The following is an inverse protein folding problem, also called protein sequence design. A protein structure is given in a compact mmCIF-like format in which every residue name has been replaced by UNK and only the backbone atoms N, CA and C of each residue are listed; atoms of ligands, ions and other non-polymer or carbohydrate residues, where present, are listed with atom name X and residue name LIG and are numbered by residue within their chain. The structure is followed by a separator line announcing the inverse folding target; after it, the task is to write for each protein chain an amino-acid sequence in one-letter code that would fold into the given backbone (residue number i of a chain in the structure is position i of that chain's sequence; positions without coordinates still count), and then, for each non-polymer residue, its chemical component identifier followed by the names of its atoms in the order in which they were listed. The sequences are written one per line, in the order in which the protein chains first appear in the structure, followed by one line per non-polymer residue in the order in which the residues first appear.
data_IF_132439014633
#
_entry.id   IF_132439014633
#
_cell.length_a   1.000
_cell.length_b   1.000
_cell.length_c   1.000
_cell.angle_alpha   90.00
_cell.angle_beta   90.00
_cell.angle_gamma   90.00
#
_symmetry.space_group_name_H-M   'P 1'
#
loop_
_entity.id
_entity.type
_entity.pdbx_description
1 polymer ?
#
# COMPACT_ATOMS: atom_id res chain seq x y z
N UNK A 1 -2.49 6.83 -9.49
CA UNK A 1 -2.95 7.46 -7.82
C UNK A 1 -2.43 6.06 -6.86
N UNK A 2 -2.24 6.41 -5.22
CA UNK A 2 -1.29 5.77 -4.61
C UNK A 2 -2.77 4.68 -3.87
N UNK A 3 -3.35 3.63 -3.96
CA UNK A 3 -4.06 2.97 -2.84
C UNK A 3 -3.26 2.93 -1.63
N UNK A 4 -3.55 3.05 -0.49
CA UNK A 4 -3.43 3.13 0.87
C UNK A 4 -4.27 2.29 2.04
N UNK A 5 -4.25 1.69 2.65
CA UNK A 5 -4.86 1.44 3.70
C UNK A 5 -4.39 1.52 5.15
N UNK A 6 -4.91 2.21 5.66
CA UNK A 6 -4.93 3.29 6.88
C UNK A 6 -4.56 1.97 8.30
N UNK A 7 -3.72 2.45 8.58
CA UNK A 7 -3.20 1.45 9.54
C UNK A 7 -4.19 2.09 10.83
N UNK A 8 -4.19 3.08 10.84
CA UNK A 8 -4.96 3.25 12.52
C UNK A 8 -6.68 3.02 11.96
N UNK A 9 -7.01 3.82 11.11
CA UNK A 9 -8.67 3.32 11.05
C UNK A 9 -9.52 2.25 10.15
N UNK A 10 -8.26 1.63 9.46
CA UNK A 10 -8.09 0.65 8.34
C UNK A 10 -9.26 0.17 7.13
N UNK A 11 -9.43 1.69 6.74
CA UNK A 11 -10.04 2.38 5.85
C UNK A 11 -9.24 2.20 4.55
N UNK A 12 -9.17 1.85 3.36
CA UNK A 12 -8.81 1.97 2.23
C UNK A 12 -9.16 3.27 1.56
N UNK A 13 -8.17 4.29 1.06
CA UNK A 13 -8.17 5.23 0.65
C UNK A 13 -7.69 5.26 -0.87
N UNK A 14 -8.14 6.24 -1.83
CA UNK A 14 -7.03 6.92 -2.63
C UNK A 14 -6.20 7.78 -3.01
N UNK A 15 -5.19 8.22 -3.00
CA UNK A 15 -4.93 9.75 -3.03
C UNK A 15 -4.11 9.72 -4.12
N UNK A 16 -3.78 10.99 -4.99
CA UNK A 16 -3.04 11.32 -5.94
C UNK A 16 -1.56 12.30 -4.99
N UNK A 17 -1.10 11.31 -4.80
CA UNK A 17 0.09 11.90 -3.81
C UNK A 17 1.34 12.27 -5.14
N UNK A 18 2.23 13.43 -5.21
CA UNK A 18 3.55 13.43 -6.16
C UNK A 18 4.31 11.90 -5.64
N UNK A 19 5.23 11.44 -6.62
CA UNK A 19 5.97 10.46 -6.74
C UNK A 19 7.17 10.39 -6.16
N UNK A 20 7.35 11.71 -5.16
CA UNK A 20 8.62 12.31 -4.69
C UNK A 20 8.48 11.99 -3.37
N UNK A 21 9.29 10.79 -3.36
CA UNK A 21 9.38 10.40 -2.12
C UNK A 21 10.72 11.15 -1.65
N UNK A 22 10.71 11.13 0.03
CA UNK A 22 12.02 11.33 0.40
C UNK A 22 12.31 10.33 1.30
N UNK A 23 13.86 10.60 1.03
CA UNK A 23 14.38 9.24 2.04
C UNK A 23 14.93 9.82 3.36
N UNK A 24 14.42 9.12 4.32
CA UNK A 24 14.21 9.74 5.72
C UNK A 24 15.53 7.92 6.05
N UNK A 25 16.07 8.16 7.01
CA UNK A 25 16.70 7.16 7.36
C UNK A 25 17.58 6.18 6.25
N UNK A 26 17.58 6.36 4.89
CA UNK A 26 17.78 5.16 4.02
C UNK A 26 16.43 4.55 3.74
N UNK A 27 15.53 4.96 3.89
CA UNK A 27 14.22 4.18 3.54
C UNK A 27 13.06 5.19 2.61
N UNK A 28 13.30 5.36 1.13
CA UNK A 28 12.02 5.88 0.54
C UNK A 28 10.73 5.57 1.08
N UNK A 29 10.47 6.78 1.59
CA UNK A 29 9.42 7.13 2.28
C UNK A 29 8.30 8.25 1.89
N UNK A 30 7.16 7.87 2.02
CA UNK A 30 5.96 8.48 0.98
C UNK A 30 4.72 8.83 2.39
N UNK A 31 5.23 10.13 3.24
CA UNK A 31 4.52 10.26 4.10
C UNK A 31 3.07 11.24 3.62
N UNK A 32 1.79 10.68 3.49
CA UNK A 32 0.44 10.89 3.39
C UNK A 32 -0.77 11.17 4.37
N UNK A 33 -1.30 11.63 4.25
CA UNK A 33 -2.31 12.07 5.61
C UNK A 33 -3.49 11.06 5.08
N UNK A 34 -4.02 10.39 5.77
CA UNK A 34 -5.61 9.52 5.85
C UNK A 34 -6.64 10.19 5.62
N UNK A 35 -7.25 10.65 4.50
CA UNK A 35 -8.71 11.23 3.75
C UNK A 35 -9.91 11.04 5.45
N UNK A 36 -10.10 10.36 6.04
CA UNK A 36 -10.93 9.66 6.88
C UNK A 36 -10.50 9.87 8.04
N UNK A 37 -9.27 10.01 8.75
CA UNK A 37 -9.00 9.92 10.30
C UNK A 37 -7.91 11.18 10.43
N UNK A 38 -7.14 11.76 9.79
CA UNK A 38 -6.63 12.80 9.65
C UNK A 38 -5.06 12.01 10.06
N UNK A 39 -5.09 11.36 10.15
CA UNK A 39 -3.69 10.48 10.07
C UNK A 39 -2.20 10.36 9.38
N UNK A 40 -1.17 10.44 10.41
CA UNK A 40 0.37 10.59 8.76
C UNK A 40 0.14 9.30 8.85
N UNK A 41 0.32 8.85 7.58
CA UNK A 41 0.48 7.13 6.99
C UNK A 41 1.59 7.50 6.43
N UNK A 42 2.82 6.57 6.63
CA UNK A 42 4.12 6.59 6.08
C UNK A 42 4.51 5.09 5.27
N UNK A 43 4.03 5.54 3.83
CA UNK A 43 4.43 4.57 2.67
C UNK A 43 5.42 4.71 2.56
N UNK A 44 5.71 3.05 2.39
CA UNK A 44 7.50 3.00 2.49
C UNK A 44 7.12 2.23 1.21
N UNK A 45 8.35 1.76 0.33
CA UNK A 45 8.72 0.99 -1.00
C UNK A 45 8.24 -0.50 -0.50
N UNK A 46 8.54 -0.91 0.80
CA UNK A 46 7.69 -2.19 1.21
C UNK A 46 6.50 -2.19 1.58
N UNK A 47 5.84 -1.12 1.70
CA UNK A 47 4.51 -1.33 1.66
C UNK A 47 3.73 -1.71 0.13
N UNK A 48 4.14 -1.27 -0.90
CA UNK A 48 4.10 -1.84 -1.39
C UNK A 48 3.93 -3.67 -1.92
N UNK A 49 2.84 -3.90 -1.27
CA UNK A 49 2.36 -5.20 -1.19
C UNK A 49 2.80 -5.67 -3.16
N UNK A 50 3.46 -6.64 -2.94
CA UNK A 50 3.63 -7.49 -4.27
C UNK A 50 2.23 -7.36 -4.77
N UNK A 51 1.30 -6.84 -5.85
CA UNK A 51 0.15 -7.02 -6.74
C UNK A 51 0.72 -8.90 -6.95
N UNK A 52 -0.11 -9.61 -5.68
CA UNK A 52 -0.27 -11.59 -6.42
C UNK A 52 -1.05 -11.29 -7.44
N UNK A 53 -0.49 -11.91 -8.63
CA UNK A 53 -1.07 -12.08 -9.74
C UNK A 53 -1.53 -13.00 -9.54
N UNK A 54 -2.86 -13.55 -9.98
CA UNK A 54 -3.46 -14.38 -10.41
C UNK A 54 -2.85 -15.89 -10.15
N UNK A 55 -3.42 -16.72 -9.27
CA UNK A 55 -2.95 -18.00 -9.52
C UNK A 55 -4.79 -18.74 -9.19
N UNK A 56 -5.34 -19.30 -10.35
CA UNK A 56 -6.12 -20.00 -10.18
C UNK A 56 -6.64 -21.26 -9.01
N UNK A 57 -7.16 -21.55 -8.38
CA UNK A 57 -7.07 -23.08 -8.13
C UNK A 57 -7.84 -23.79 -9.17
N UNK A 58 -6.52 -24.27 -10.17
CA UNK A 58 -6.42 -25.75 -10.84
C UNK A 58 -6.47 -26.55 -9.75
N UNK A 59 -8.00 -27.48 -9.51
CA UNK A 59 -8.09 -28.61 -9.08
C UNK A 59 -8.13 -29.45 -10.41
N UNK A 60 -6.91 -30.33 -10.23
CA UNK A 60 -6.85 -31.86 -11.11
C UNK A 60 -5.86 -32.61 -10.75
N UNK A 61 -5.77 -33.86 -10.75
CA UNK A 61 -6.36 -35.23 -10.34
C UNK A 61 -5.76 -36.67 -10.17
N UNK A 62 -6.85 -37.33 -9.87
CA UNK A 62 -6.06 -38.81 -9.51
C UNK A 62 -5.31 -39.35 -8.11
N UNK A 63 -6.31 -40.68 -7.09
CA UNK A 63 -6.02 -41.57 -6.90
C UNK A 63 -7.77 -42.44 -7.23
#
# INVERSE_FOLDING_TARGET
NVEYTCPSCRKKGKLTAPFKRKNIEGILTLRVQCQFCGANIDITKKMKEKKGKKSAPGIEDDE
#
